data_IF_422954259576
#
_entry.id   IF_422954259576
#
_cell.length_a   1.000
_cell.length_b   1.000
_cell.length_c   1.000
_cell.angle_alpha   90.00
_cell.angle_beta   90.00
_cell.angle_gamma   90.00
#
_symmetry.space_group_name_H-M   'P 1'
#
loop_
_entity.id
_entity.type
_entity.pdbx_description
1 polymer ?
#
# COMPACT_ATOMS: atom_id res chain seq x y z
N UNK A 1 -9.06 -12.58 2.61
CA UNK A 1 -8.74 -10.86 3.07
C UNK A 1 -8.48 -11.18 1.11
N UNK A 2 -8.97 -10.21 0.53
CA UNK A 2 -8.79 -10.38 -1.04
C UNK A 2 -7.75 -8.67 -1.03
N UNK A 3 -7.47 -8.46 -2.16
CA UNK A 3 -6.54 -7.67 -2.31
C UNK A 3 -6.78 -6.05 -2.02
N UNK A 4 -7.92 -6.07 -2.72
CA UNK A 4 -8.74 -4.59 -2.59
C UNK A 4 -9.15 -4.36 -1.38
N UNK A 5 -9.41 -5.40 -0.70
CA UNK A 5 -9.59 -4.92 0.73
C UNK A 5 -8.66 -4.72 1.57
N UNK A 6 -7.32 -5.02 1.42
CA UNK A 6 -5.56 -4.31 1.79
C UNK A 6 -5.35 -3.02 1.32
N UNK A 7 -5.54 -2.94 0.19
CA UNK A 7 -5.34 -1.95 -0.57
C UNK A 7 -6.15 -0.93 0.12
N UNK A 8 -7.80 -1.01 0.30
CA UNK A 8 -8.38 -0.09 0.53
C UNK A 8 -7.82 0.23 2.32
N UNK A 9 -7.37 -0.42 3.27
CA UNK A 9 -7.05 -0.66 4.30
C UNK A 9 -5.99 0.65 4.24
N UNK A 10 -4.76 -0.05 3.51
CA UNK A 10 -3.77 0.97 3.53
C UNK A 10 -3.78 2.16 3.12
N UNK A 11 -4.86 2.70 1.96
CA UNK A 11 -5.02 3.64 1.12
C UNK A 11 -5.86 4.96 2.62
N UNK A 12 -7.19 4.13 3.40
CA UNK A 12 -7.49 4.96 4.48
C UNK A 12 -6.29 5.36 5.51
N UNK A 13 -5.40 4.32 5.92
CA UNK A 13 -4.49 4.62 6.81
C UNK A 13 -3.53 5.78 6.49
N UNK A 14 -2.96 6.01 4.81
CA UNK A 14 -2.37 7.12 4.69
C UNK A 14 -3.49 8.15 4.78
N UNK A 15 -4.50 8.14 4.32
CA UNK A 15 -5.31 9.44 4.98
C UNK A 15 -5.50 9.70 5.96
N UNK A 16 -5.75 8.69 6.87
CA UNK A 16 -5.74 9.02 8.70
C UNK A 16 -4.43 10.12 9.04
N UNK A 17 -3.14 9.19 8.42
CA UNK A 17 -2.17 9.57 8.69
C UNK A 17 -1.98 11.36 7.82
N UNK A 18 -2.56 11.16 7.28
CA UNK A 18 -2.61 13.35 6.60
C UNK A 18 -3.62 14.13 7.45
N UNK A 19 -3.52 13.43 8.84
CA UNK A 19 -4.62 14.54 9.56
C UNK A 19 -6.23 13.93 9.09
N UNK A 20 -6.49 13.17 8.83
CA UNK A 20 -7.76 12.44 8.00
C UNK A 20 -8.31 13.36 7.15
N UNK A 21 -7.23 14.02 6.19
CA UNK A 21 -7.46 14.87 4.92
C UNK A 21 -7.18 13.97 3.65
N UNK A 22 -8.65 14.10 3.24
CA UNK A 22 -8.43 12.84 1.45
C UNK A 22 -7.30 13.51 1.23
N UNK A 23 -6.86 12.74 0.08
CA UNK A 23 -5.97 12.49 -0.70
C UNK A 23 -6.08 12.20 -2.29
N UNK A 24 -6.17 12.75 -3.26
CA UNK A 24 -6.65 12.94 -4.51
C UNK A 24 -5.90 11.25 -4.54
N UNK A 25 -6.64 10.54 -5.83
CA UNK A 25 -5.95 9.52 -6.15
C UNK A 25 -5.13 9.75 -7.29
N UNK A 26 -4.69 11.30 -8.06
CA UNK A 26 -4.01 11.67 -8.77
C UNK A 26 -2.31 11.61 -7.82
N UNK A 27 -2.81 12.08 -6.23
CA UNK A 27 -1.67 12.52 -5.75
C UNK A 27 -0.84 11.46 -5.18
N UNK A 28 -2.00 10.39 -5.12
CA UNK A 28 -1.49 8.99 -4.39
C UNK A 28 -0.61 8.73 -5.38
N UNK A 29 -1.04 7.97 -6.63
CA UNK A 29 -0.50 7.55 -7.76
C UNK A 29 0.68 7.88 -7.67
N UNK A 30 0.94 9.39 -7.67
CA UNK A 30 2.46 10.09 -8.02
C UNK A 30 3.20 9.68 -6.87
N UNK A 31 2.87 9.50 -5.96
CA UNK A 31 3.73 9.45 -4.58
C UNK A 31 4.68 8.02 -4.86
N UNK A 32 3.62 6.83 -5.45
CA UNK A 32 4.22 5.46 -5.61
C UNK A 32 4.66 5.19 -6.94
N UNK A 33 4.96 6.60 -7.95
CA UNK A 33 5.36 6.30 -9.46
C UNK A 33 4.37 5.70 -10.45
N UNK A 34 3.11 5.71 -10.00
CA UNK A 34 2.33 4.85 -11.10
C UNK A 34 1.21 5.76 -11.61
N UNK A 35 0.66 5.09 -12.65
CA UNK A 35 -0.18 6.10 -13.42
C UNK A 35 -1.89 6.10 -12.42
N UNK A 36 -2.20 7.11 -12.08
CA UNK A 36 -3.79 7.44 -11.80
C UNK A 36 -4.88 6.24 -11.68
N UNK A 37 -4.27 5.53 -13.31
CA UNK A 37 -5.33 4.48 -13.92
C UNK A 37 -5.02 2.93 -13.09
N UNK A 38 -3.42 2.94 -13.01
CA UNK A 38 -3.66 1.73 -12.06
C UNK A 38 -3.70 1.69 -10.70
N UNK A 39 -3.35 2.89 -10.25
CA UNK A 39 -3.85 3.19 -8.74
C UNK A 39 -5.35 2.96 -8.91
N UNK A 40 -6.16 3.85 -9.62
CA UNK A 40 -7.76 2.83 -9.53
C UNK A 40 -8.40 1.53 -9.95
N UNK A 41 -7.47 1.13 -10.81
CA UNK A 41 -7.78 -0.55 -11.40
C UNK A 41 -7.52 -1.31 -9.41
N UNK A 42 -6.07 -0.87 -9.29
CA UNK A 42 -6.45 -1.68 -7.78
C UNK A 42 -6.81 -1.34 -6.77
N UNK A 43 -7.09 0.17 -6.56
CA UNK A 43 -8.37 0.12 -5.70
C UNK A 43 -10.22 0.01 -6.49
N UNK A 44 -10.63 -0.25 -7.27
CA UNK A 44 -11.67 -1.34 -7.85
C UNK A 44 -11.52 -2.72 -7.58
N UNK A 45 -10.16 -3.58 -7.51
CA UNK A 45 -9.81 -4.73 -6.95
C UNK A 45 -9.96 -5.34 -8.74
N UNK A 46 -10.00 -4.52 -10.16
CA UNK A 46 -10.01 -4.95 -10.93
C UNK A 46 -8.52 -5.27 -11.92
N UNK A 47 -7.59 -5.07 -11.26
CA UNK A 47 -6.19 -5.65 -11.41
C UNK A 47 -5.83 -6.50 -9.96
N UNK A 48 -5.12 -7.73 -9.71
CA UNK A 48 -5.15 -7.96 -8.46
C UNK A 48 -3.26 -8.14 -8.85
N UNK A 49 -2.37 -7.85 -7.98
CA UNK A 49 -0.92 -7.87 -7.91
C UNK A 49 -1.20 -9.33 -6.91
N UNK A 50 -0.54 -10.57 -7.67
CA UNK A 50 -0.72 -12.02 -6.78
C UNK A 50 0.36 -11.83 -6.14
N UNK A 51 1.48 -10.87 -6.15
CA UNK A 51 2.66 -11.08 -5.04
C UNK A 51 2.47 -10.40 -4.12
N UNK A 52 1.89 -9.07 -4.17
CA UNK A 52 1.25 -8.05 -3.28
C UNK A 52 0.58 -8.54 -1.80
N UNK A 53 -0.22 -10.00 -1.93
CA UNK A 53 -0.67 -10.45 -1.15
C UNK A 53 0.49 -11.20 -0.08
N UNK A 54 0.74 -12.01 -0.65
CA UNK A 54 1.71 -13.15 -0.37
C UNK A 54 3.02 -12.23 0.80
N UNK A 55 3.28 -10.94 0.17
CA UNK A 55 4.05 -9.77 0.94
C UNK A 55 3.43 -9.47 2.09
N UNK A 56 2.50 -9.23 1.85
CA UNK A 56 1.90 -8.38 3.03
C UNK A 56 1.39 -9.50 3.90
N UNK A 57 0.69 -10.77 3.68
CA UNK A 57 0.89 -12.02 4.64
C UNK A 57 2.06 -12.03 5.15
N UNK A 58 3.22 -12.28 4.42
CA UNK A 58 4.95 -12.30 5.36
C UNK A 58 4.77 -10.86 6.68
N UNK A 59 4.44 -9.75 5.81
CA UNK A 59 4.70 -8.45 7.13
C UNK A 59 3.57 -8.88 7.92
N UNK A 60 2.57 -9.10 8.02
CA UNK A 60 2.01 -9.93 9.32
C UNK A 60 2.17 -11.00 9.97
N UNK A 61 3.20 -11.53 9.48
CA UNK A 61 3.44 -12.77 10.54
C UNK A 61 5.14 -12.59 11.36
N UNK A 62 5.51 -11.39 11.31
CA UNK A 62 6.60 -10.67 12.02
C UNK A 62 6.21 -9.98 13.18
N UNK A 63 7.07 -9.82 14.05
CA UNK A 63 7.06 -9.07 15.05
C UNK A 63 6.97 -7.55 14.97
N UNK A 64 6.13 -6.54 15.67
CA UNK A 64 6.37 -5.73 15.40
C UNK A 64 7.38 -4.65 15.03
N UNK A 65 8.56 -4.63 16.22
CA UNK A 65 9.96 -4.77 15.44
C UNK A 65 10.77 -4.57 14.56
N UNK A 66 10.18 -6.12 14.04
CA UNK A 66 10.61 -6.63 12.41
C UNK A 66 9.73 -6.37 11.47
N UNK A 67 8.27 -5.81 11.72
CA UNK A 67 7.92 -5.12 10.74
C UNK A 67 8.53 -4.17 10.25
N UNK A 68 8.71 -3.08 10.99
CA UNK A 68 9.63 -1.66 11.57
C UNK A 68 10.73 -1.79 10.49
N UNK A 69 11.98 -3.28 10.92
CA UNK A 69 12.86 -2.86 10.42
C UNK A 69 12.83 -3.85 8.87
N UNK A 70 11.72 -4.26 8.58
CA UNK A 70 11.94 -5.13 7.11
C UNK A 70 11.04 -3.60 6.22
N UNK A 71 10.57 -3.20 6.53
CA UNK A 71 9.84 -1.90 5.84
C UNK A 71 10.60 -0.89 5.64
N UNK A 72 11.53 -0.60 6.70
CA UNK A 72 12.41 0.73 6.24
C UNK A 72 13.55 0.16 5.51
N UNK A 73 14.09 -1.52 5.65
CA UNK A 73 15.33 -1.88 4.47
C UNK A 73 14.63 -1.81 2.79
N UNK A 74 12.97 -2.37 2.81
CA UNK A 74 12.56 -1.99 1.49
C UNK A 74 12.66 -0.93 1.00
N UNK A 75 12.29 0.01 1.86
CA UNK A 75 12.27 1.13 1.13
C UNK A 75 13.62 1.86 1.13
N UNK A 76 14.66 1.10 1.81
CA UNK A 76 16.24 1.89 1.15
C UNK A 76 16.69 0.88 0.02
N UNK A 77 16.17 0.36 -0.66
CA UNK A 77 16.48 -0.14 -2.10
C UNK A 77 15.93 0.54 -3.01
N UNK A 78 15.18 1.44 -3.13
CA UNK A 78 14.42 2.25 -4.08
C UNK A 78 15.35 3.60 -3.92
N UNK A 79 16.30 4.05 -3.18
CA UNK A 79 16.90 5.22 -2.81
C UNK A 79 18.31 5.23 -3.72
#
# INVERSE_FOLDING_TARGET
>A
MQINDLFNILHNSLESQNNGKKISLKDMASNFGISMRTYQDWKLGRAKPQAAATVMQMLGKLDDDEIIRAVRKINALEG
#
